data_IF_861986406649
#
_entry.id   IF_861986406649
#
_cell.length_a   1.000
_cell.length_b   1.000
_cell.length_c   1.000
_cell.angle_alpha   90.00
_cell.angle_beta   90.00
_cell.angle_gamma   90.00
#
_symmetry.space_group_name_H-M   'P 1'
#
loop_
_entity.id
_entity.type
_entity.pdbx_description
1 polymer ?
#
# COMPACT_ATOMS: atom_id res chain seq x y z
N UNK A 1 18.72 7.07 -17.71
CA UNK A 1 17.49 8.34 -17.53
C UNK A 1 17.12 8.19 -16.25
N UNK A 2 17.02 9.23 -15.83
CA UNK A 2 16.27 9.36 -14.25
C UNK A 2 14.65 9.23 -14.54
N UNK A 3 13.88 8.71 -14.06
CA UNK A 3 12.67 8.43 -14.37
C UNK A 3 12.10 9.65 -13.14
N UNK A 4 11.04 10.42 -14.91
CA UNK A 4 10.47 11.23 -14.34
C UNK A 4 9.77 11.88 -13.15
N UNK A 5 9.16 12.50 -12.83
CA UNK A 5 8.31 12.48 -11.60
C UNK A 5 6.56 11.78 -11.30
N UNK A 6 6.35 11.69 -13.04
CA UNK A 6 5.00 10.76 -13.24
C UNK A 6 5.45 9.80 -13.04
N UNK A 7 6.57 9.39 -14.05
CA UNK A 7 6.85 7.56 -14.10
C UNK A 7 7.06 7.15 -12.26
N UNK A 8 7.59 8.08 -11.66
CA UNK A 8 8.33 7.62 -10.12
C UNK A 8 6.87 7.36 -9.67
N UNK A 9 5.94 8.14 -9.75
CA UNK A 9 4.56 7.93 -9.28
C UNK A 9 4.13 6.77 -9.63
N UNK A 10 3.76 6.59 -10.48
CA UNK A 10 3.49 5.17 -11.23
C UNK A 10 3.65 4.15 -10.54
N UNK A 11 5.12 4.18 -11.34
CA UNK A 11 5.55 3.20 -10.31
C UNK A 11 5.66 2.46 -8.79
N UNK A 12 5.26 3.63 -8.03
CA UNK A 12 5.06 3.26 -6.57
C UNK A 12 3.59 2.89 -6.75
N UNK A 13 2.79 2.98 -7.84
CA UNK A 13 1.28 2.19 -7.54
C UNK A 13 1.22 1.09 -7.84
N UNK A 14 1.94 0.44 -8.94
CA UNK A 14 2.60 -0.93 -9.75
C UNK A 14 3.44 -1.66 -8.62
N UNK A 15 4.25 -1.07 -8.21
CA UNK A 15 5.52 -1.99 -8.06
C UNK A 15 5.69 -2.44 -6.47
N UNK A 16 5.07 -1.30 -5.50
CA UNK A 16 5.04 -1.77 -4.24
C UNK A 16 3.84 -2.50 -3.59
N UNK A 17 3.67 -3.87 -3.57
CA UNK A 17 2.77 -4.41 -2.78
C UNK A 17 2.77 -3.77 -1.54
N UNK A 18 1.28 -3.29 -1.62
CA UNK A 18 0.09 -2.56 -0.61
C UNK A 18 -0.21 -3.26 0.30
N UNK A 19 0.10 -4.88 0.51
CA UNK A 19 -0.18 -5.54 1.43
C UNK A 19 0.90 -5.51 2.21
N UNK A 20 2.01 -5.91 1.51
CA UNK A 20 3.10 -5.44 2.61
C UNK A 20 3.52 -4.71 3.01
N UNK A 21 3.16 -3.37 2.58
CA UNK A 21 2.98 -1.90 3.07
C UNK A 21 2.41 -1.73 4.25
N UNK A 22 1.12 -2.22 4.30
CA UNK A 22 0.08 -1.98 5.26
C UNK A 22 0.42 -3.06 6.38
N UNK A 23 1.02 -4.41 6.21
CA UNK A 23 1.47 -5.14 7.37
C UNK A 23 2.78 -4.03 7.88
N UNK A 24 3.24 -3.46 7.14
CA UNK A 24 4.49 -2.82 8.10
C UNK A 24 4.07 -2.06 9.02
N UNK A 25 2.78 -0.87 8.54
CA UNK A 25 2.63 -0.21 9.59
C UNK A 25 1.52 -0.85 10.31
N UNK A 26 1.63 -1.75 11.04
CA UNK A 26 1.08 -2.71 11.99
C UNK A 26 -0.64 -3.52 11.54
N UNK A 27 -0.84 -3.43 10.08
CA UNK A 27 -1.84 -4.11 9.37
C UNK A 27 -1.78 -5.37 9.48
N UNK A 28 -2.56 -6.36 10.22
CA UNK A 28 -3.02 -8.06 9.75
C UNK A 28 -3.76 -8.65 9.03
N UNK A 29 -3.29 -9.45 7.82
CA UNK A 29 -3.81 -9.86 7.31
C UNK A 29 -5.00 -10.93 7.45
N UNK A 30 -6.69 -11.04 7.60
CA UNK A 30 -7.14 -11.54 7.71
C UNK A 30 -7.74 -12.51 6.38
N UNK A 31 -6.98 -13.70 6.61
CA UNK A 31 -7.00 -15.01 5.76
C UNK A 31 -8.35 -15.66 5.26
N UNK A 32 -9.03 -15.58 6.31
CA UNK A 32 -10.46 -15.66 6.74
C UNK A 32 -11.62 -15.23 5.67
N UNK A 33 -11.01 -13.46 5.83
CA UNK A 33 -12.53 -12.77 5.28
C UNK A 33 -11.41 -12.29 3.65
N UNK A 34 -10.00 -12.83 3.33
CA UNK A 34 -9.46 -12.52 2.07
C UNK A 34 -10.06 -13.48 0.86
N UNK A 35 -9.76 -13.05 -0.43
CA UNK A 35 -10.54 -13.57 -1.23
C UNK A 35 -9.52 -14.31 -2.39
N UNK A 36 -9.01 -14.91 -3.40
CA UNK A 36 -8.09 -15.06 -4.54
C UNK A 36 -7.45 -13.27 -5.02
N UNK A 37 -8.25 -12.54 -5.23
CA UNK A 37 -8.59 -11.52 -5.79
C UNK A 37 -8.20 -10.49 -4.65
N UNK A 38 -8.65 -10.45 -3.72
CA UNK A 38 -7.96 -9.13 -2.52
C UNK A 38 -7.64 -9.54 -1.81
N UNK A 39 -6.65 -9.23 -0.73
CA UNK A 39 -6.92 -9.63 0.34
C UNK A 39 -7.77 -8.59 1.51
N UNK A 40 -7.94 -9.21 2.63
CA UNK A 40 -8.95 -7.97 3.59
C UNK A 40 -7.68 -8.14 5.06
N UNK A 41 -7.63 -6.67 5.45
CA UNK A 41 -6.24 -6.61 6.84
C UNK A 41 -7.10 -5.44 7.79
N UNK A 42 -6.66 -6.11 8.23
CA UNK A 42 -7.23 -4.88 10.30
C UNK A 42 -6.28 -4.51 11.14
N UNK A 43 -6.37 -3.13 11.06
CA UNK A 43 -5.21 -2.06 11.13
C UNK A 43 -6.00 -1.91 12.95
N UNK A 44 -5.47 -0.98 13.21
CA UNK A 44 -5.76 0.07 14.73
C UNK A 44 -6.83 0.46 14.66
N UNK A 45 -7.88 0.41 16.02
CA UNK A 45 -8.90 1.39 16.03
C UNK A 45 -10.16 0.46 15.24
N UNK A 46 -9.93 -0.51 14.92
CA UNK A 46 -11.59 -1.38 14.37
C UNK A 46 -10.92 -0.92 12.89
N UNK A 47 -9.95 -0.17 12.16
CA UNK A 47 -10.00 -0.52 10.63
C UNK A 47 -10.02 -1.21 10.01
N UNK A 48 -10.29 -1.94 8.81
CA UNK A 48 -10.55 -3.02 8.35
C UNK A 48 -10.25 -2.01 6.39
N UNK A 49 -9.71 -2.52 6.15
CA UNK A 49 -9.18 -2.23 4.84
C UNK A 49 -9.19 -3.73 3.85
N UNK A 50 -10.02 -3.29 2.37
CA UNK A 50 -9.45 -4.83 1.50
C UNK A 50 -8.73 -4.05 0.36
N UNK A 51 -7.81 -4.74 0.03
CA UNK A 51 -6.35 -4.37 -0.89
C UNK A 51 -6.29 -4.98 -2.03
N UNK A 52 -6.75 -4.62 -3.09
CA UNK A 52 -6.50 -5.92 -4.55
C UNK A 52 -5.75 -4.96 -5.22
N UNK A 53 -5.72 -5.39 -6.62
CA UNK A 53 -5.05 -4.82 -8.22
C UNK A 53 -5.93 -4.75 -9.10
N UNK A 54 -6.10 -3.25 -9.39
CA UNK A 54 -6.48 -3.27 -10.01
C UNK A 54 -6.63 -3.70 -11.91
N UNK A 55 -7.55 -4.12 -12.44
CA UNK A 55 -7.23 -5.43 -13.51
C UNK A 55 -6.39 -4.36 -14.91
N UNK A 56 -6.88 -3.11 -14.84
CA UNK A 56 -6.89 -2.18 -16.24
C UNK A 56 -5.37 -2.17 -16.46
N UNK A 57 -5.42 -0.67 -14.76
CA UNK A 57 -4.14 -0.74 -14.99
C UNK A 57 -2.62 -0.87 -14.51
N UNK A 58 -2.99 -2.75 -13.70
CA UNK A 58 -2.09 -2.68 -12.39
C UNK A 58 -2.02 -1.99 -11.12
N UNK A 59 -2.29 -1.19 -10.60
CA UNK A 59 -1.91 -0.56 -9.85
C UNK A 59 -2.80 -1.09 -8.60
N UNK A 60 -2.02 -1.34 -7.54
CA UNK A 60 -2.74 -1.91 -6.39
C UNK A 60 -3.22 -0.67 -5.92
N UNK A 61 -4.63 -1.04 -4.98
CA UNK A 61 -5.82 -0.42 -4.72
C UNK A 61 -6.11 -0.77 -3.45
N UNK A 62 -6.70 0.09 -2.82
CA UNK A 62 -7.31 0.06 -1.11
C UNK A 62 -8.64 0.96 -1.24
N UNK A 63 -9.98 -0.20 -0.31
CA UNK A 63 -10.87 0.64 0.04
C UNK A 63 -10.98 0.45 1.26
N UNK A 64 -11.62 1.23 2.54
CA UNK A 64 -11.71 1.17 3.60
C UNK A 64 -13.60 0.53 4.04
N UNK A 65 -13.66 -0.67 4.78
CA UNK A 65 -14.63 -0.81 5.08
C UNK A 65 -15.69 0.55 6.15
N UNK A 66 -14.78 1.55 6.71
CA UNK A 66 -15.26 1.72 7.26
C UNK A 66 -15.95 3.22 7.28
N UNK A 67 -14.79 3.89 5.89
CA UNK A 67 -15.24 5.13 5.37
C UNK A 67 -15.06 5.29 4.08
N UNK A 68 -15.90 6.00 2.73
CA UNK A 68 -15.77 5.49 1.78
C UNK A 68 -15.26 6.77 1.38
N UNK A 69 -14.88 7.83 1.79
CA UNK A 69 -14.28 8.54 1.48
C UNK A 69 -12.52 8.04 1.14
N UNK A 70 -11.90 7.09 2.12
CA UNK A 70 -10.99 6.03 2.58
C UNK A 70 -10.41 5.34 1.53
N UNK A 71 -9.98 5.37 0.11
CA UNK A 71 -9.68 4.85 -1.11
C UNK A 71 -8.92 4.85 -1.96
N UNK A 72 -8.54 4.52 -2.22
CA UNK A 72 -7.50 4.80 -3.70
C UNK A 72 -5.74 4.24 -3.84
N UNK A 73 -5.23 4.50 -3.83
CA UNK A 73 -3.91 4.03 -3.74
C UNK A 73 -2.88 3.51 -2.90
N UNK A 74 -2.13 3.14 -3.02
CA UNK A 74 -0.38 3.40 -1.96
C UNK A 74 -0.48 4.70 -1.69
N UNK A 75 -0.36 5.41 -2.59
CA UNK A 75 -0.15 7.16 -2.05
C UNK A 75 -1.13 7.36 -1.11
N UNK A 76 -2.64 7.24 -1.73
CA UNK A 76 -3.71 8.09 -0.97
C UNK A 76 -3.85 7.18 0.41
N UNK A 77 -3.85 5.92 0.51
CA UNK A 77 -3.27 5.11 2.06
C UNK A 77 -2.59 5.77 2.31
N UNK A 78 -1.27 6.56 2.45
CA UNK A 78 -0.25 6.96 3.30
C UNK A 78 -0.64 8.21 3.61
N UNK A 79 -1.42 9.31 2.84
CA UNK A 79 -1.61 10.54 2.85
C UNK A 79 -3.04 10.31 3.99
N UNK A 80 -3.63 9.48 3.52
CA UNK A 80 -4.73 9.37 4.60
C UNK A 80 -4.63 8.94 6.07
N UNK A 81 -3.72 7.79 6.18
CA UNK A 81 -2.88 7.23 7.51
C UNK A 81 -1.89 8.37 8.08
N UNK A 82 -1.38 9.21 7.58
CA UNK A 82 -0.05 10.08 8.12
C UNK A 82 -0.58 11.16 7.91
N UNK A 83 -1.45 11.63 6.67
CA UNK A 83 -1.84 13.23 6.57
C UNK A 83 -0.45 13.84 6.32
N UNK A 84 0.28 13.48 5.20
CA UNK A 84 1.56 13.92 4.41
C UNK A 84 0.83 14.41 3.11
N UNK A 85 2.08 15.31 2.97
CA UNK A 85 1.97 15.89 1.46
C UNK A 85 2.55 15.01 -0.01
N UNK A 86 2.12 14.52 -1.36
CA UNK A 86 2.51 14.38 -2.00
C UNK A 86 4.35 14.30 -1.91
N UNK A 87 4.94 15.30 -1.84
CA UNK A 87 6.38 15.05 -1.91
C UNK A 87 6.98 14.12 -0.58
N UNK A 88 6.34 14.06 0.78
CA UNK A 88 6.88 13.21 1.59
C UNK A 88 5.94 12.16 1.58
N UNK A 89 5.26 11.71 0.84
CA UNK A 89 4.93 10.10 0.57
C UNK A 89 5.72 9.49 -0.18
N UNK A 90 6.02 10.31 -1.70
CA UNK A 90 7.32 9.88 -2.19
C UNK A 90 8.62 9.85 -1.65
N UNK A 91 9.03 10.95 -0.54
CA UNK A 91 10.44 10.06 0.12
C UNK A 91 10.04 8.76 0.89
N UNK A 92 8.88 8.64 1.72
CA UNK A 92 8.54 7.03 2.13
C UNK A 92 8.74 5.97 1.58
N UNK A 93 8.27 6.27 0.34
CA UNK A 93 8.22 5.17 -0.84
C UNK A 93 9.38 4.90 -1.75
N UNK A 94 10.17 5.90 -1.64
CA UNK A 94 11.33 5.48 -2.27
C UNK A 94 11.97 4.29 -2.29
N UNK A 95 12.09 4.23 -0.63
CA UNK A 95 12.96 2.48 -0.04
C UNK A 95 12.12 1.18 -0.09
N UNK A 96 10.61 1.26 -0.88
CA UNK A 96 10.46 0.56 -1.18
C UNK A 96 10.54 0.23 -2.35
N UNK A 97 10.94 0.77 -3.17
CA UNK A 97 10.94 0.29 -4.88
C UNK A 97 12.52 -0.20 -4.80
N UNK A 98 12.32 -1.66 -6.01
CA UNK A 98 13.34 -2.48 -6.34
C UNK A 98 14.84 -2.48 -5.09
N UNK A 99 15.65 -3.12 -5.40
CA UNK A 99 16.85 -3.07 -4.49
C UNK A 99 17.68 -1.64 -4.22
N UNK A 100 16.80 -1.68 -2.72
CA UNK A 100 17.44 -0.73 -2.04
C UNK A 100 18.46 -1.23 -1.04
N UNK A 101 19.92 -0.57 -1.05
CA UNK A 101 20.93 -1.08 -0.05
C UNK A 101 20.72 -1.29 1.66
N UNK A 102 18.88 -0.33 1.73
CA UNK A 102 18.74 -0.12 3.14
C UNK A 102 16.96 -0.14 3.21
N UNK A 103 16.63 -1.62 3.12
CA UNK A 103 15.46 -1.99 2.99
C UNK A 103 14.51 -1.32 4.01
N UNK A 104 13.45 -0.95 4.37
CA UNK A 104 12.67 -0.79 5.21
C UNK A 104 12.43 -2.15 5.83
N UNK A 105 12.14 -1.84 7.56
CA UNK A 105 12.35 -3.47 7.67
C UNK A 105 11.12 -4.11 7.22
N UNK A 106 10.58 -5.24 6.56
CA UNK A 106 9.68 -5.99 5.70
C UNK A 106 8.79 -6.82 7.20
N UNK A 107 7.83 -6.66 7.05
CA UNK A 107 7.12 -7.80 8.33
C UNK A 107 7.33 -9.40 7.03
N UNK A 108 7.14 -10.19 8.36
CA UNK A 108 7.06 -11.32 8.56
C UNK A 108 6.45 -11.80 6.80
N UNK A 109 6.92 -12.97 5.89
CA UNK A 109 6.13 -13.22 4.65
C UNK A 109 4.50 -13.75 5.22
N UNK A 110 4.10 -14.05 6.29
CA UNK A 110 2.85 -14.91 6.37
C UNK A 110 1.82 -13.13 6.50
N UNK A 111 2.50 -12.55 7.02
CA UNK A 111 1.41 -11.20 7.02
C UNK A 111 0.63 -10.60 5.49
N UNK A 112 1.61 -10.84 4.59
CA UNK A 112 0.74 -10.45 3.84
C UNK A 112 0.62 -11.24 2.16
N UNK A 113 0.41 -10.41 1.35
CA UNK A 113 -0.40 -11.56 0.21
C UNK A 113 0.25 -10.70 -1.47
#
# INVERSE_FOLDING_TARGET
MLPTRSQEIDDFKRRINLTEYAAAQGYALDRKESSRNSATMRGPGDDKIIIGKDAASGHWIYFSVRDDADHGTIIDFIQNRQRLALGEVRKALRPWVGENPNPPRRPPPASYV
#
